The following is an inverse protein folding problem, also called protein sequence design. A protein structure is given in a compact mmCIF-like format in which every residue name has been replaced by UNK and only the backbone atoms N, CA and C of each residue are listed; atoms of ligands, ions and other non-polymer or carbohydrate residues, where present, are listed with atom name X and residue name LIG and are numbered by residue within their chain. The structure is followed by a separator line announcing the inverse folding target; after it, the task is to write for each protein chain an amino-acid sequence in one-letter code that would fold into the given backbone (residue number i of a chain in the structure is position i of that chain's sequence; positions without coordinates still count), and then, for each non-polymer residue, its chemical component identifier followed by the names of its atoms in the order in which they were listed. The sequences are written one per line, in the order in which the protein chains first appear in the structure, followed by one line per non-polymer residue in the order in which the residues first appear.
data_IF_317206479677
#
_entry.id   IF_317206479677
#
_cell.length_a   1.000
_cell.length_b   1.000
_cell.length_c   1.000
_cell.angle_alpha   90.00
_cell.angle_beta   90.00
_cell.angle_gamma   90.00
#
_symmetry.space_group_name_H-M   'P 1'
#
loop_
_entity.id
_entity.type
_entity.pdbx_description
1 polymer ?
#
# COMPACT_ATOMS: atom_id res chain seq x y z
N UNK A 1 18.90 -14.66 26.93
CA UNK A 1 19.08 -14.40 25.89
C UNK A 1 18.95 -15.97 25.32
N UNK A 2 17.87 -16.13 24.27
CA UNK A 2 17.69 -16.52 23.43
C UNK A 2 16.74 -15.76 22.23
N UNK A 3 17.97 -16.26 21.29
CA UNK A 3 17.35 -16.08 19.72
C UNK A 3 16.02 -16.69 20.02
N UNK A 4 15.39 -16.45 19.40
CA UNK A 4 13.87 -17.01 18.72
C UNK A 4 14.07 -17.17 17.44
N UNK A 5 14.53 -18.49 17.45
CA UNK A 5 15.00 -18.98 15.58
C UNK A 5 13.57 -18.51 14.82
N UNK A 6 13.06 -17.50 14.09
CA UNK A 6 11.83 -17.52 13.12
C UNK A 6 12.26 -19.20 12.40
N UNK A 7 10.60 -20.09 12.53
CA UNK A 7 10.76 -21.37 12.15
C UNK A 7 10.71 -21.36 10.96
N UNK A 8 11.41 -21.29 10.00
CA UNK A 8 11.36 -21.33 8.47
C UNK A 8 10.80 -22.54 7.66
N UNK A 9 9.87 -23.62 8.31
CA UNK A 9 9.61 -24.85 7.82
C UNK A 9 8.56 -24.86 7.18
N UNK A 10 7.65 -23.35 6.60
CA UNK A 10 6.26 -24.20 6.37
C UNK A 10 6.63 -23.29 5.00
N UNK A 11 7.66 -22.49 3.82
CA UNK A 11 8.17 -22.00 2.85
C UNK A 11 8.09 -22.58 1.07
N UNK A 12 7.85 -23.74 1.61
CA UNK A 12 7.79 -24.83 0.54
C UNK A 12 6.81 -24.76 -0.71
N UNK A 13 5.90 -24.81 0.12
CA UNK A 13 4.86 -24.93 -0.94
C UNK A 13 3.58 -22.88 -1.81
N UNK A 14 3.95 -21.83 -1.25
CA UNK A 14 3.73 -21.14 -1.63
C UNK A 14 4.87 -20.12 -2.99
N UNK A 15 5.45 -20.97 -3.47
CA UNK A 15 6.69 -20.27 -4.32
C UNK A 15 5.57 -20.54 -5.70
N UNK A 16 4.97 -21.35 -5.91
CA UNK A 16 4.19 -22.19 -7.31
C UNK A 16 3.39 -20.92 -7.92
N UNK A 17 2.42 -19.99 -6.19
CA UNK A 17 1.68 -18.62 -6.86
C UNK A 17 2.06 -17.47 -6.76
N UNK A 18 3.16 -17.62 -6.03
CA UNK A 18 3.66 -16.17 -5.74
C UNK A 18 3.84 -15.20 -7.22
N UNK A 19 3.05 -14.25 -7.37
CA UNK A 19 2.56 -12.80 -7.93
C UNK A 19 4.25 -11.77 -8.21
N UNK A 20 4.40 -11.95 -6.49
CA UNK A 20 5.59 -10.74 -6.36
C UNK A 20 6.79 -12.05 -5.47
N UNK A 21 7.63 -11.44 -5.85
CA UNK A 21 9.13 -12.12 -4.75
C UNK A 21 9.85 -11.46 -4.34
N UNK A 22 10.61 -11.09 -3.90
CA UNK A 22 11.52 -10.50 -3.23
C UNK A 22 12.73 -11.24 -2.56
N UNK A 23 13.53 -11.51 -3.29
CA UNK A 23 14.82 -12.75 -2.86
C UNK A 23 16.19 -11.73 -2.04
N UNK A 24 16.21 -12.52 -1.44
CA UNK A 24 17.36 -11.62 -0.51
C UNK A 24 18.65 -9.94 -0.78
N UNK A 25 16.85 -9.32 -0.74
CA UNK A 25 17.14 -7.30 -1.66
C UNK A 25 18.20 -7.16 -0.46
N UNK A 26 19.16 -6.17 -0.71
CA UNK A 26 20.05 -5.79 0.04
C UNK A 26 20.32 -4.42 -1.03
N UNK A 27 19.84 -3.41 -0.32
CA UNK A 27 19.79 -2.18 -0.69
C UNK A 27 19.91 -0.48 0.04
N UNK A 28 20.85 0.62 -0.52
CA UNK A 28 21.36 1.52 -0.21
C UNK A 28 21.13 2.50 -1.23
N UNK A 29 21.14 3.69 -1.07
CA UNK A 29 21.37 5.04 -1.70
C UNK A 29 23.02 5.57 -1.89
N UNK A 30 23.75 4.93 -0.98
CA UNK A 30 25.49 5.67 -0.73
C UNK A 30 26.03 4.32 -0.26
N UNK A 31 26.79 4.25 -0.89
CA UNK A 31 28.01 2.96 -1.01
C UNK A 31 28.00 2.31 0.75
N UNK A 32 28.01 3.25 1.40
CA UNK A 32 28.21 2.64 2.93
C UNK A 32 27.07 3.43 3.65
N UNK A 33 25.60 3.40 2.57
CA UNK A 33 24.14 3.52 4.13
C UNK A 33 23.43 2.10 3.26
N UNK A 34 23.30 1.16 4.19
CA UNK A 34 22.28 0.34 3.62
C UNK A 34 21.04 0.54 4.40
N UNK A 35 20.12 0.76 2.98
CA UNK A 35 18.75 0.97 3.59
C UNK A 35 17.84 -0.03 3.88
N UNK A 36 17.51 -1.53 3.37
CA UNK A 36 17.30 -2.58 3.61
C UNK A 36 18.36 -3.21 3.12
N UNK A 37 18.17 -5.11 4.23
CA UNK A 37 18.93 -5.59 4.49
C UNK A 37 18.65 -6.74 4.37
N UNK A 38 19.05 -7.85 3.27
CA UNK A 38 18.43 -9.33 3.18
C UNK A 38 17.14 -9.57 3.57
N UNK A 39 16.01 -8.82 2.84
CA UNK A 39 14.69 -8.66 2.88
C UNK A 39 14.67 -10.03 1.70
N UNK A 40 13.81 -11.04 2.44
CA UNK A 40 13.17 -12.29 1.37
C UNK A 40 11.96 -12.17 2.15
N UNK A 41 10.77 -12.36 1.18
CA UNK A 41 9.57 -12.53 1.11
C UNK A 41 8.76 -12.76 0.09
N UNK A 42 7.51 -13.43 -0.06
CA UNK A 42 6.61 -13.50 -1.58
C UNK A 42 5.27 -13.51 -1.05
N UNK A 43 4.36 -12.53 -2.18
CA UNK A 43 3.35 -12.48 -2.15
C UNK A 43 2.47 -13.25 -3.33
N UNK A 44 1.92 -13.78 -2.60
CA UNK A 44 0.72 -15.04 -3.73
C UNK A 44 -0.31 -14.02 -4.13
N UNK A 45 -0.67 -14.71 -5.19
CA UNK A 45 -1.67 -14.00 -6.07
C UNK A 45 -3.23 -13.62 -5.29
N UNK A 46 -3.47 -13.03 -5.27
CA UNK A 46 -4.87 -12.51 -4.37
C UNK A 46 -4.67 -12.26 -3.13
N UNK A 47 -3.54 -12.23 -2.76
CA UNK A 47 -3.31 -12.07 -0.99
C UNK A 47 -3.13 -10.24 -0.95
N UNK A 48 -4.23 -10.00 0.47
CA UNK A 48 -3.63 -8.37 0.63
C UNK A 48 -2.52 -8.42 1.28
N UNK A 49 -1.11 -7.80 1.28
CA UNK A 49 -0.25 -7.91 2.41
C UNK A 49 -0.13 -6.20 2.84
N UNK A 50 0.29 -6.21 4.53
CA UNK A 50 0.44 -4.94 4.51
C UNK A 50 1.93 -5.27 4.92
N UNK A 51 2.39 -3.97 5.06
CA UNK A 51 3.90 -3.47 5.70
C UNK A 51 4.05 -2.41 6.06
N UNK A 52 4.17 -3.22 7.49
CA UNK A 52 4.27 -1.93 8.89
C UNK A 52 5.57 -1.95 9.01
N UNK A 53 6.28 -0.55 9.16
CA UNK A 53 7.30 -0.12 10.42
C UNK A 53 7.29 1.48 9.83
N UNK A 54 8.00 2.14 10.84
CA UNK A 54 8.25 3.63 11.08
C UNK A 54 8.59 4.56 10.06
N UNK A 55 8.16 5.76 10.22
CA UNK A 55 8.57 6.49 9.06
C UNK A 55 10.45 6.48 9.03
N UNK A 56 10.65 6.47 7.24
CA UNK A 56 12.35 6.05 7.11
C UNK A 56 12.85 4.70 7.33
N UNK A 57 12.14 3.49 7.71
CA UNK A 57 12.47 2.17 7.55
C UNK A 57 12.86 1.65 6.79
N UNK A 58 12.54 2.24 5.46
CA UNK A 58 12.55 1.60 3.67
C UNK A 58 11.48 1.37 2.70
N UNK A 59 10.07 1.51 3.97
CA UNK A 59 8.88 0.69 3.16
C UNK A 59 8.56 1.59 1.60
N UNK A 60 8.72 2.55 1.64
CA UNK A 60 8.95 3.36 -0.17
C UNK A 60 9.91 3.03 -0.50
N UNK A 61 11.13 2.73 -0.18
CA UNK A 61 12.41 1.96 -1.01
C UNK A 61 12.05 1.05 -1.04
N UNK A 62 11.35 0.07 -0.51
CA UNK A 62 11.35 -1.40 -1.06
C UNK A 62 9.88 -1.36 -2.08
N UNK A 63 9.15 -0.89 -1.86
CA UNK A 63 7.99 -0.51 -3.12
C UNK A 63 8.76 0.37 -4.46
N UNK A 64 9.18 0.84 -4.49
CA UNK A 64 10.32 1.23 -5.90
C UNK A 64 10.95 0.18 -5.97
N UNK A 65 11.58 -0.67 -5.64
CA UNK A 65 12.48 -1.95 -5.70
C UNK A 65 11.44 -3.40 -6.58
N UNK A 66 10.36 -3.12 -6.18
CA UNK A 66 9.46 -4.25 -6.32
C UNK A 66 8.94 -3.81 -7.77
N UNK A 67 8.54 -2.62 -8.60
CA UNK A 67 8.05 -1.91 -9.26
C UNK A 67 9.65 -1.76 -10.15
N UNK A 68 10.93 -2.02 -10.24
CA UNK A 68 12.08 -1.68 -10.96
C UNK A 68 12.39 -0.27 -11.12
N UNK A 69 12.16 0.14 -10.07
CA UNK A 69 12.03 2.03 -10.27
C UNK A 69 13.73 2.30 -9.72
N UNK A 70 13.74 1.11 -8.50
CA UNK A 70 15.38 0.73 -7.93
C UNK A 70 15.74 -0.44 -8.11
N UNK A 71 17.00 -0.56 -8.09
CA UNK A 71 18.07 -1.78 -8.56
C UNK A 71 18.76 -1.99 -7.01
N UNK A 72 18.33 -3.28 -6.75
CA UNK A 72 18.96 -3.83 -5.62
C UNK A 72 20.44 -4.03 -5.37
N UNK A 73 21.19 -4.00 -4.87
CA UNK A 73 22.68 -4.47 -4.38
C UNK A 73 23.01 -5.75 -4.97
N UNK A 74 22.16 -6.52 -3.50
CA UNK A 74 22.03 -7.83 -4.12
C UNK A 74 20.44 -8.32 -3.85
N UNK A 75 20.52 -9.44 -4.25
CA UNK A 75 19.33 -9.87 -4.56
C UNK A 75 18.55 -9.81 -5.49
N UNK A 76 17.23 -9.78 -5.81
CA UNK A 76 16.39 -9.21 -6.70
C UNK A 76 14.57 -9.27 -6.06
N UNK A 77 14.08 -8.01 -7.12
CA UNK A 77 12.61 -7.86 -6.80
C UNK A 77 12.22 -8.84 -8.03
N UNK A 78 10.94 -9.77 -8.11
CA UNK A 78 10.22 -10.27 -9.81
C UNK A 78 9.02 -9.77 -9.48
N UNK A 79 8.22 -9.78 -10.58
CA UNK A 79 6.83 -9.97 -10.70
C UNK A 79 6.62 -10.81 -12.06
N UNK A 80 5.61 -11.94 -11.40
CA UNK A 80 5.71 -12.83 -12.81
C UNK A 80 4.57 -12.52 -13.45
N UNK A 81 5.63 -12.24 -14.49
CA UNK A 81 5.41 -11.75 -16.17
C UNK A 81 4.65 -12.77 -16.88
N UNK A 82 3.95 -13.79 -16.22
CA UNK A 82 2.94 -14.80 -16.78
C UNK A 82 1.65 -14.31 -16.37
N UNK A 83 1.62 -14.23 -14.63
CA UNK A 83 0.27 -13.70 -14.70
C UNK A 83 -0.04 -11.59 -14.77
N UNK A 84 1.24 -10.88 -14.68
CA UNK A 84 1.08 -9.74 -14.77
C UNK A 84 2.17 -9.52 -15.71
N UNK A 85 1.69 -9.55 -16.95
CA UNK A 85 1.96 -9.46 -18.60
C UNK A 85 2.65 -8.27 -18.59
N UNK A 86 2.23 -7.07 -18.23
CA UNK A 86 2.46 -5.72 -18.25
C UNK A 86 2.44 -4.80 -16.83
N UNK A 87 3.56 -4.17 -17.02
CA UNK A 87 3.53 -2.92 -15.62
C UNK A 87 2.31 -2.28 -15.57
N UNK A 88 1.58 -2.46 -16.80
CA UNK A 88 0.12 -1.53 -16.82
C UNK A 88 -0.84 -2.20 -15.90
N UNK A 89 -0.76 -3.54 -15.41
CA UNK A 89 -1.67 -4.15 -15.14
C UNK A 89 -1.32 -3.80 -13.33
N UNK A 90 0.07 -2.96 -12.89
CA UNK A 90 0.39 -2.80 -11.59
C UNK A 90 -0.18 -0.99 -11.42
N UNK A 91 -0.65 -0.97 -10.54
CA UNK A 91 -1.22 0.33 -9.95
C UNK A 91 -0.16 0.72 -8.66
N UNK A 92 0.57 1.65 -8.76
CA UNK A 92 1.00 2.53 -7.79
C UNK A 92 0.63 3.37 -7.32
N UNK A 93 -0.11 3.72 -6.18
CA UNK A 93 -0.21 4.68 -5.78
C UNK A 93 0.92 5.49 -4.46
N UNK A 94 2.03 6.59 -4.62
CA UNK A 94 2.37 7.11 -4.49
C UNK A 94 1.86 7.52 -3.18
N UNK A 95 2.39 8.02 -2.04
CA UNK A 95 1.57 9.39 -0.93
C UNK A 95 1.20 10.56 -1.46
N UNK A 96 1.85 11.59 -2.40
CA UNK A 96 1.09 12.46 -3.16
C UNK A 96 0.29 11.66 -3.99
N UNK A 97 -0.65 10.24 -4.78
CA UNK A 97 -1.38 10.60 -5.55
C UNK A 97 -0.87 10.50 -7.03
N UNK A 98 0.74 10.42 -7.57
CA UNK A 98 1.02 10.04 -8.94
C UNK A 98 0.12 10.81 -9.88
N UNK A 99 -0.27 12.24 -9.57
CA UNK A 99 -0.80 13.12 -9.91
C UNK A 99 -0.13 14.52 -10.79
N UNK A 100 -0.52 15.18 -12.06
CA UNK A 100 -0.16 16.30 -12.67
C UNK A 100 -0.93 17.25 -12.13
N UNK A 101 -0.08 18.07 -11.29
CA UNK A 101 -0.90 19.30 -10.51
C UNK A 101 -1.26 20.29 -11.42
N UNK A 102 -0.68 20.63 -12.71
CA UNK A 102 -1.37 21.62 -13.65
C UNK A 102 -2.37 21.32 -14.42
N UNK A 103 -3.02 19.90 -14.21
CA UNK A 103 -3.59 19.01 -15.01
C UNK A 103 -5.19 19.49 -14.29
N UNK A 104 -6.48 19.19 -14.55
CA UNK A 104 -7.49 18.73 -13.96
C UNK A 104 -7.06 17.56 -13.46
N UNK A 105 -8.73 17.58 -12.78
CA UNK A 105 -8.73 15.71 -12.17
C UNK A 105 -9.37 14.98 -13.38
N UNK A 106 -10.00 15.93 -14.36
CA UNK A 106 -10.84 15.23 -15.68
C UNK A 106 -9.45 14.95 -16.13
N UNK A 107 -8.58 15.80 -16.87
CA UNK A 107 -7.10 15.18 -17.77
C UNK A 107 -6.42 14.18 -17.14
N UNK A 108 -6.18 14.45 -15.90
CA UNK A 108 -5.00 13.51 -14.98
C UNK A 108 -6.01 12.05 -15.18
N UNK A 109 -7.13 11.82 -15.17
CA UNK A 109 -8.06 10.63 -15.13
C UNK A 109 -7.71 10.01 -16.87
N UNK A 110 -8.23 11.14 -17.85
CA UNK A 110 -7.69 10.77 -19.46
C UNK A 110 -6.58 10.51 -19.53
N UNK A 111 -5.67 11.27 -19.01
CA UNK A 111 -4.12 10.66 -19.62
C UNK A 111 -3.41 9.55 -18.93
N UNK A 112 -3.85 9.10 -17.84
CA UNK A 112 -4.03 8.11 -17.38
C UNK A 112 -4.56 7.18 -18.36
N UNK A 113 -6.10 6.94 -18.58
CA UNK A 113 -6.64 6.14 -19.46
C UNK A 113 -5.71 6.06 -20.95
N UNK A 114 -4.84 7.34 -21.39
CA UNK A 114 -4.39 7.20 -22.68
C UNK A 114 -3.25 5.95 -22.36
N UNK A 115 -2.64 5.73 -21.33
CA UNK A 115 -1.58 5.29 -20.74
C UNK A 115 -1.69 4.02 -20.56
N UNK A 116 -2.77 3.26 -20.34
CA UNK A 116 -3.33 2.19 -20.16
C UNK A 116 -4.16 1.28 -21.38
N UNK A 117 -4.21 2.51 -22.14
CA UNK A 117 -5.19 1.85 -23.48
C UNK A 117 -4.50 1.57 -24.51
N UNK A 118 -3.16 2.07 -24.31
CA UNK A 118 -2.37 1.56 -25.12
C UNK A 118 -1.22 0.21 -25.36
N UNK A 119 -1.95 -0.52 -24.52
CA UNK A 119 -1.21 -2.20 -24.82
C UNK A 119 -2.28 -2.91 -24.84
N UNK A 120 -1.67 -3.80 -26.24
CA UNK A 120 -2.53 -4.90 -26.27
C UNK A 120 -3.39 -5.98 -25.39
N UNK A 121 -3.35 -5.70 -23.95
CA UNK A 121 -4.35 -6.59 -22.87
C UNK A 121 -5.47 -6.09 -22.61
N UNK A 122 -5.95 -5.19 -22.67
CA UNK A 122 -7.44 -5.00 -23.02
C UNK A 122 -7.85 -6.14 -24.14
N UNK A 123 -7.54 -7.60 -24.10
CA UNK A 123 -8.68 -8.15 -24.62
C UNK A 123 -9.50 -9.20 -23.76
N UNK A 124 -10.47 -8.62 -22.73
CA UNK A 124 -11.65 -9.71 -22.21
C UNK A 124 -12.22 -8.27 -21.48
N UNK A 125 -13.14 -7.57 -22.12
CA UNK A 125 -13.40 -7.36 -20.80
C UNK A 125 -13.57 -5.82 -20.14
N UNK A 126 -12.38 -5.45 -19.85
CA UNK A 126 -11.88 -4.24 -19.21
C UNK A 126 -12.77 -2.68 -19.09
N UNK A 127 -13.14 -2.22 -17.86
CA UNK A 127 -13.96 -1.08 -18.07
C UNK A 127 -13.14 -0.13 -18.64
N UNK A 128 -14.40 0.63 -19.71
CA UNK A 128 -14.53 1.44 -20.53
C UNK A 128 -14.57 2.61 -19.86
N UNK A 129 -13.69 3.20 -19.30
CA UNK A 129 -13.93 4.72 -18.73
C UNK A 129 -14.45 5.88 -19.73
N UNK A 130 -15.68 5.88 -20.09
CA UNK A 130 -16.07 7.36 -20.75
C UNK A 130 -15.34 8.45 -19.94
N UNK A 131 -14.02 9.10 -20.25
CA UNK A 131 -13.56 10.28 -19.97
C UNK A 131 -14.63 11.86 -20.02
N UNK A 132 -16.04 11.87 -20.67
CA UNK A 132 -16.98 12.52 -20.71
C UNK A 132 -17.84 12.44 -19.89
N UNK A 133 -18.01 11.41 -19.44
CA UNK A 133 -19.22 10.86 -18.26
C UNK A 133 -18.30 10.25 -17.19
N UNK A 134 -17.46 11.34 -16.38
CA UNK A 134 -16.33 10.77 -15.30
C UNK A 134 -17.88 11.14 -13.99
N UNK A 135 -18.81 12.08 -14.02
CA UNK A 135 -19.87 12.02 -13.21
C UNK A 135 -20.70 10.68 -12.60
N UNK A 136 -20.70 9.79 -14.23
CA UNK A 136 -21.79 8.88 -14.15
C UNK A 136 -21.08 7.54 -12.91
N UNK A 137 -19.68 7.55 -13.02
CA UNK A 137 -18.40 6.61 -13.01
C UNK A 137 -18.99 6.41 -10.95
N UNK A 138 -19.45 5.32 -10.43
CA UNK A 138 -19.53 5.02 -9.73
C UNK A 138 -18.40 5.31 -8.53
N UNK A 139 -16.90 5.07 -8.33
CA UNK A 139 -15.81 5.53 -8.03
C UNK A 139 -15.85 7.20 -8.17
N UNK A 140 -16.03 7.70 -8.91
CA UNK A 140 -16.28 9.51 -8.54
C UNK A 140 -17.08 9.89 -7.96
N UNK A 141 -18.55 9.07 -7.45
CA UNK A 141 -19.15 9.15 -7.01
C UNK A 141 -19.07 9.01 -5.25
N UNK A 142 -18.65 7.67 -5.04
CA UNK A 142 -18.35 7.42 -4.19
C UNK A 142 -17.29 8.34 -3.31
N UNK A 143 -16.07 9.10 -4.15
CA UNK A 143 -15.17 9.59 -3.13
C UNK A 143 -15.28 11.36 -3.68
N UNK A 144 -16.82 11.48 -3.94
CA UNK A 144 -17.52 13.04 -4.28
C UNK A 144 -16.47 13.67 -4.53
N UNK A 145 -16.16 13.65 -6.06
CA UNK A 145 -15.47 14.01 -6.69
C UNK A 145 -16.04 14.55 -8.38
N UNK A 146 -17.28 14.48 -7.93
CA UNK A 146 -18.52 15.25 -9.50
C UNK A 146 -18.17 16.90 -9.39
N UNK A 147 -18.08 17.41 -7.95
CA UNK A 147 -17.63 18.85 -8.31
C UNK A 147 -16.14 19.15 -8.34
N UNK A 148 -15.49 18.44 -8.27
CA UNK A 148 -14.10 18.73 -8.79
C UNK A 148 -13.29 18.29 -10.18
N UNK A 149 -14.27 17.41 -11.16
CA UNK A 149 -13.64 17.36 -12.08
C UNK A 149 -12.68 18.16 -12.99
N UNK A 150 -13.02 19.42 -13.07
CA UNK A 150 -12.49 20.86 -13.95
C UNK A 150 -11.89 21.44 -13.08
N UNK A 151 -11.54 20.85 -11.65
CA UNK A 151 -10.65 21.85 -10.63
C UNK A 151 -8.97 21.32 -11.22
N UNK A 152 -7.95 22.12 -11.07
CA UNK A 152 -6.58 21.56 -11.17
C UNK A 152 -6.50 21.25 -10.10
N UNK A 153 -5.71 19.81 -10.30
CA UNK A 153 -5.44 19.01 -9.23
C UNK A 153 -4.13 19.84 -8.21
N UNK A 154 -3.02 20.99 -8.56
CA UNK A 154 -2.76 22.15 -7.48
C UNK A 154 -3.74 22.60 -6.64
N UNK A 155 -5.04 22.81 -6.98
CA UNK A 155 -6.11 23.67 -6.27
C UNK A 155 -6.95 22.72 -5.10
N UNK A 156 -6.44 21.16 -5.35
CA UNK A 156 -7.17 20.61 -4.09
C UNK A 156 -6.58 20.61 -2.43
N UNK A 157 -7.17 20.16 -1.86
CA UNK A 157 -6.82 20.26 -0.41
C UNK A 157 -5.87 18.79 -0.57
N UNK A 158 -5.14 18.22 0.03
CA UNK A 158 -4.22 17.25 0.51
C UNK A 158 -5.18 16.08 0.37
N UNK A 159 -6.30 15.73 1.31
CA UNK A 159 -6.94 14.99 1.27
C UNK A 159 -7.96 14.88 -0.59
N UNK A 160 -8.25 16.12 -0.78
CA UNK A 160 -9.04 15.86 -2.45
C UNK A 160 -8.36 15.11 -3.06
N UNK A 161 -6.82 15.54 -2.91
CA UNK A 161 -5.31 15.03 -4.26
C UNK A 161 -5.60 13.86 -3.84
N UNK A 162 -5.53 12.99 -2.37
CA UNK A 162 -5.54 11.65 -2.18
C UNK A 162 -6.57 10.76 -2.89
N UNK A 163 -7.49 11.48 -2.55
CA UNK A 163 -9.02 10.89 -3.51
C UNK A 163 -8.85 10.81 -4.79
N UNK A 164 -8.41 11.51 -5.34
CA UNK A 164 -7.95 11.26 -6.99
C UNK A 164 -7.24 11.52 -7.10
N UNK A 165 -6.06 10.46 -6.75
CA UNK A 165 -5.15 9.60 -6.88
C UNK A 165 -6.04 8.20 -6.56
N UNK A 166 -6.80 7.97 -5.77
CA UNK A 166 -6.98 6.50 -5.48
C UNK A 166 -7.79 5.94 -6.78
N UNK A 167 -9.06 7.04 -6.75
CA UNK A 167 -9.95 6.91 -8.43
C UNK A 167 -9.60 6.97 -9.53
N UNK A 168 -8.33 7.88 -9.16
CA UNK A 168 -8.05 7.30 -10.82
C UNK A 168 -6.89 6.65 -11.02
N UNK A 169 -6.44 5.50 -9.99
CA UNK A 169 -5.92 4.25 -10.49
C UNK A 169 -6.86 3.20 -10.81
N UNK A 170 -7.54 3.39 -9.70
CA UNK A 170 -8.87 2.55 -9.54
C UNK A 170 -9.52 2.10 -10.77
N UNK A 171 -9.84 3.18 -11.07
CA UNK A 171 -10.96 3.10 -12.35
C UNK A 171 -10.17 2.32 -13.93
N UNK A 172 -9.34 1.48 -13.42
CA UNK A 172 -8.46 1.07 -14.47
C UNK A 172 -8.48 -0.17 -14.06
N UNK A 173 -9.24 -1.14 -13.25
CA UNK A 173 -9.02 -2.34 -12.59
C UNK A 173 -7.35 -3.41 -12.78
N UNK A 174 -6.51 -2.46 -12.19
CA UNK A 174 -5.35 -2.99 -12.18
C UNK A 174 -5.51 -4.55 -11.35
N UNK A 175 -4.42 -5.30 -11.99
CA UNK A 175 -4.48 -6.37 -11.53
C UNK A 175 -3.59 -6.60 -9.94
N UNK A 176 -2.52 -5.87 -9.72
CA UNK A 176 -1.74 -5.87 -8.70
C UNK A 176 -1.80 -4.40 -8.30
N UNK A 177 -2.29 -3.79 -6.96
CA UNK A 177 -2.51 -2.42 -6.24
C UNK A 177 -1.51 -2.47 -5.31
N UNK A 178 -0.52 -1.33 -5.39
CA UNK A 178 0.18 -0.93 -4.67
C UNK A 178 0.07 0.41 -3.78
N UNK A 179 -0.37 0.23 -2.73
CA UNK A 179 -0.83 1.35 -1.74
C UNK A 179 0.31 1.97 -0.95
N UNK A 180 0.97 3.01 -0.93
CA UNK A 180 2.12 4.03 -0.31
C UNK A 180 1.14 4.77 0.51
N UNK A 181 0.74 4.77 2.52
CA UNK A 181 -0.05 5.44 3.38
C UNK A 181 -0.89 5.72 3.01
N UNK A 182 -2.57 4.79 2.28
CA UNK A 182 -3.07 5.08 1.84
C UNK A 182 -4.49 6.24 2.86
N UNK A 183 -4.21 5.61 3.72
CA UNK A 183 -4.89 6.38 4.78
C UNK A 183 -4.51 7.45 5.52
N UNK A 184 -3.49 7.91 5.34
CA UNK A 184 -2.81 9.29 5.99
C UNK A 184 -3.07 9.78 5.12
N UNK A 185 -3.91 11.18 6.12
CA UNK A 185 -4.22 12.66 5.79
C UNK A 185 -5.92 12.82 5.07
N UNK A 186 -6.36 11.60 5.56
CA UNK A 186 -7.88 11.51 4.74
C UNK A 186 -8.54 11.47 5.92
N UNK A 187 -9.49 12.24 5.97
CA UNK A 187 -11.14 12.24 6.66
C UNK A 187 -11.15 10.98 7.01
N UNK A 188 -12.42 10.52 8.35
CA UNK A 188 -12.80 9.45 8.68
C UNK A 188 -13.59 8.76 7.48
N UNK A 189 -14.52 9.62 7.20
CA UNK A 189 -15.32 9.13 5.80
C UNK A 189 -14.70 8.34 4.78
N UNK A 190 -13.72 9.53 4.24
CA UNK A 190 -13.02 8.82 3.25
C UNK A 190 -12.42 7.48 3.56
N UNK A 191 -11.90 7.21 4.78
CA UNK A 191 -10.89 6.22 5.12
C UNK A 191 -12.21 5.05 5.13
N UNK A 192 -12.85 5.02 5.93
CA UNK A 192 -13.87 3.95 5.84
C UNK A 192 -14.63 3.55 4.69
N UNK A 193 -14.77 4.70 3.44
CA UNK A 193 -14.53 3.97 1.85
C UNK A 193 -13.46 3.56 1.45
N UNK A 194 -12.87 4.00 2.04
CA UNK A 194 -11.36 3.30 1.19
C UNK A 194 -11.04 2.22 1.98
N UNK A 195 -11.50 1.58 2.96
CA UNK A 195 -11.29 0.52 3.75
C UNK A 195 -12.39 -0.37 3.12
N UNK A 196 -13.77 -0.42 2.86
CA UNK A 196 -14.64 -0.88 2.00
C UNK A 196 -14.54 -0.86 0.63
N UNK A 197 -13.68 -0.49 -0.02
CA UNK A 197 -13.25 -0.33 -1.82
C UNK A 197 -12.23 -1.36 -1.49
N UNK A 198 -10.67 -1.16 -0.41
CA UNK A 198 -10.44 -2.46 -0.60
C UNK A 198 -10.69 -3.53 -0.16
N UNK A 199 -11.62 -3.85 0.54
CA UNK A 199 -12.13 -5.43 0.72
C UNK A 199 -12.91 -5.37 -0.10
N UNK A 200 -13.30 -5.19 -0.87
CA UNK A 200 -14.09 -5.41 -2.16
C UNK A 200 -12.80 -6.09 -3.45
N UNK A 201 -12.09 -5.59 -3.24
CA UNK A 201 -10.73 -5.35 -4.07
C UNK A 201 -10.24 -6.62 -3.64
N UNK A 202 -10.19 -7.03 -2.35
CA UNK A 202 -10.01 -8.39 -1.90
C UNK A 202 -10.65 -9.33 -2.12
N UNK A 203 -12.57 -9.46 -2.03
CA UNK A 203 -13.38 -10.00 -2.78
C UNK A 203 -13.41 -10.59 -3.96
N UNK A 204 -12.48 -9.67 -4.76
CA UNK A 204 -12.38 -9.87 -6.24
C UNK A 204 -11.11 -10.73 -6.60
N UNK A 205 -10.41 -10.77 -5.38
CA UNK A 205 -9.03 -11.82 -5.41
C UNK A 205 -7.89 -10.78 -6.03
N UNK A 206 -8.00 -9.41 -5.97
CA UNK A 206 -6.79 -8.48 -6.63
C UNK A 206 -5.54 -8.69 -5.69
N UNK A 207 -4.59 -8.47 -6.01
CA UNK A 207 -3.57 -8.97 -5.03
C UNK A 207 -2.89 -7.48 -5.06
N UNK A 208 -3.37 -7.19 -2.94
CA UNK A 208 -2.66 -6.04 -2.89
C UNK A 208 -1.30 -5.69 -1.89
N UNK A 209 -0.64 -5.15 -1.70
CA UNK A 209 0.58 -4.47 -0.93
C UNK A 209 0.08 -2.79 -0.89
N UNK A 210 -0.13 -2.61 0.65
CA UNK A 210 -0.10 -1.59 1.63
C UNK A 210 1.18 -1.36 2.33
N UNK A 211 2.01 -0.37 2.34
CA UNK A 211 2.94 -0.25 3.46
C UNK A 211 2.17 1.02 4.01
N UNK A 212 2.02 1.12 5.10
CA UNK A 212 1.43 2.29 6.45
C UNK A 212 2.39 1.73 7.69
N UNK A 213 1.87 3.13 8.56
CA UNK A 213 1.94 2.71 9.89
C UNK A 213 1.00 2.38 10.81
N UNK A 214 -0.09 2.56 10.14
CA UNK A 214 -1.79 2.75 10.74
C UNK A 214 -2.59 0.95 10.81
N UNK A 215 -1.69 0.68 12.14
CA UNK A 215 -2.36 -0.54 12.92
C UNK A 215 -4.05 -0.81 12.35
N UNK A 216 -4.66 -0.38 12.34
CA UNK A 216 -6.42 0.10 12.20
C UNK A 216 -6.62 -0.61 11.22
N UNK A 217 -6.21 0.61 10.01
CA UNK A 217 -6.51 -0.03 8.66
C UNK A 217 -5.89 -0.93 8.04
N UNK A 218 -4.42 -1.91 8.86
CA UNK A 218 -3.95 -3.03 8.68
C UNK A 218 -5.03 -4.22 9.05
N UNK A 219 -4.99 -4.04 10.29
CA UNK A 219 -6.46 -4.98 10.57
C UNK A 219 -7.83 -4.66 10.13
N UNK A 220 -8.29 -3.85 9.01
CA UNK A 220 -9.38 -4.07 8.18
C UNK A 220 -8.99 -4.85 6.91
N UNK A 221 -7.95 -4.51 6.52
CA UNK A 221 -8.04 -5.15 5.12
C UNK A 221 -6.52 -6.30 4.81
N UNK A 222 -5.93 -6.54 5.36
CA UNK A 222 -4.71 -7.30 5.13
C UNK A 222 -5.08 -8.87 5.97
N UNK A 223 -4.40 -9.83 4.80
CA UNK A 223 -4.55 -10.81 4.96
C UNK A 223 -3.57 -11.22 6.03
N UNK A 224 -2.32 -10.62 5.76
CA UNK A 224 -0.71 -11.14 5.99
C UNK A 224 0.03 -9.74 6.27
N UNK A 225 0.56 -9.46 7.44
CA UNK A 225 1.30 -8.40 7.80
C UNK A 225 3.05 -8.96 8.05
N UNK A 226 4.00 -7.76 7.49
CA UNK A 226 5.15 -8.20 7.70
C UNK A 226 5.81 -6.80 8.11
N UNK A 227 6.40 -6.85 8.91
CA UNK A 227 7.26 -5.70 9.65
C UNK A 227 8.67 -5.21 9.51
N UNK A 228 8.92 -3.87 8.98
CA UNK A 228 10.12 -3.60 8.90
C UNK A 228 10.61 -2.95 9.84
N UNK A 229 11.76 -3.18 10.18
CA UNK A 229 12.53 -2.67 11.37
C UNK A 229 14.18 -2.77 11.71
N UNK A 230 14.82 -1.47 11.88
CA UNK A 230 15.96 -1.50 11.69
C UNK A 230 17.06 -2.07 10.30
N UNK A 231 16.18 -2.01 9.07
CA UNK A 231 16.66 -2.43 8.03
C UNK A 231 15.93 -3.64 7.54
N UNK A 232 15.46 -4.21 8.50
CA UNK A 232 15.34 -5.86 8.34
C UNK A 232 13.97 -6.48 7.48
N UNK A 233 13.56 -7.22 8.29
CA UNK A 233 12.13 -8.20 8.54
C UNK A 233 12.23 -8.62 9.56
N UNK A 234 11.02 -8.28 10.70
CA UNK A 234 11.44 -8.90 11.56
C UNK A 234 10.39 -9.35 11.89
N UNK A 235 9.33 -9.37 11.46
CA UNK A 235 8.13 -10.33 11.67
C UNK A 235 7.25 -10.58 10.60
N UNK A 236 6.93 -11.55 10.06
CA UNK A 236 6.19 -12.16 9.22
C UNK A 236 4.61 -12.90 10.15
N UNK A 237 3.53 -12.53 9.69
CA UNK A 237 2.41 -13.01 10.16
C UNK A 237 1.06 -12.56 9.36
N UNK A 238 0.36 -13.91 10.18
CA UNK A 238 -0.99 -13.63 9.00
C UNK A 238 -2.34 -13.34 10.17
N UNK A 239 -2.86 -12.37 9.56
CA UNK A 239 -3.89 -11.70 10.39
C UNK A 239 -4.68 -12.91 11.48
N UNK A 240 -5.18 -13.80 10.96
CA UNK A 240 -6.05 -15.03 11.35
C UNK A 240 -5.34 -15.44 12.45
N UNK A 241 -4.18 -15.07 12.72
CA UNK A 241 -3.58 -15.68 14.08
C UNK A 241 -3.79 -15.21 15.03
N UNK A 242 -4.61 -13.86 14.98
CA UNK A 242 -4.83 -13.00 16.37
C UNK A 242 -6.29 -13.40 16.34
N UNK A 243 -6.87 -13.48 17.32
CA UNK A 243 -8.19 -13.33 18.38
C UNK A 243 -8.91 -11.61 18.02
N UNK A 244 -7.76 -10.41 18.51
CA UNK A 244 -8.43 -9.22 18.64
C UNK A 244 -7.33 -8.38 18.19
N UNK A 245 -7.82 -7.00 18.30
CA UNK A 245 -7.15 -6.06 17.68
C UNK A 245 -5.99 -5.45 18.83
N UNK A 246 -5.97 -6.22 19.96
CA UNK A 246 -5.37 -5.90 20.74
C UNK A 246 -4.03 -6.76 21.06
N UNK A 247 -4.10 -8.07 21.16
CA UNK A 247 -3.13 -9.10 20.68
C UNK A 247 -2.46 -8.99 19.25
N UNK A 248 -2.81 -8.16 18.49
CA UNK A 248 -2.31 -7.96 16.98
C UNK A 248 -1.49 -6.64 17.51
N UNK A 249 -2.14 -5.66 17.79
CA UNK A 249 -1.71 -4.49 17.73
C UNK A 249 0.38 -4.69 19.01
N UNK A 250 -0.35 -5.32 20.47
CA UNK A 250 0.73 -5.88 21.00
C UNK A 250 1.89 -6.69 20.09
N UNK A 251 1.68 -7.42 18.98
CA UNK A 251 2.95 -7.90 18.03
C UNK A 251 2.81 -6.93 17.60
N UNK A 252 2.64 -6.35 16.88
CA UNK A 252 3.13 -5.26 15.82
C UNK A 252 4.07 -4.12 16.20
N UNK A 253 3.83 -3.49 17.50
CA UNK A 253 4.71 -2.34 18.28
C UNK A 253 5.60 -3.00 18.45
N UNK A 254 6.14 -4.77 18.40
CA UNK A 254 7.72 -5.28 18.92
C UNK A 254 7.83 -5.04 20.33
N UNK A 255 7.25 -4.65 21.24
CA UNK A 255 7.16 -4.77 22.65
C UNK A 255 7.46 -3.37 23.18
N UNK A 256 7.30 -2.25 22.15
CA UNK A 256 7.75 -1.02 22.67
C UNK A 256 6.30 -0.49 23.09
N UNK A 257 6.03 -0.58 24.13
CA UNK A 257 4.86 -0.37 25.02
C UNK A 257 5.21 1.28 25.14
N UNK A 258 4.16 2.42 25.52
CA UNK A 258 4.28 3.42 25.83
C UNK A 258 4.81 3.50 27.16
N UNK A 259 6.05 3.51 27.63
CA UNK A 259 6.39 3.46 29.01
C UNK A 259 5.80 4.86 29.22
N UNK A 260 4.96 4.92 30.31
CA UNK A 260 3.94 6.05 30.95
C UNK A 260 5.00 7.02 31.21
N UNK A 261 4.83 8.47 30.12
CA UNK A 261 5.79 9.00 30.09
C UNK A 261 5.25 10.51 31.31
N UNK A 262 5.88 10.39 32.28
CA UNK A 262 5.65 11.78 33.38
C UNK A 262 6.30 12.92 32.50
N UNK A 263 5.27 13.73 32.44
CA UNK A 263 5.02 14.70 31.48
C UNK A 263 5.62 16.26 32.50
N UNK A 264 5.81 15.59 33.83
CA UNK A 264 6.31 16.54 34.84
C UNK A 264 5.14 17.66 35.46
N UNK A 265 3.87 17.21 34.58
CA UNK A 265 2.44 18.54 35.42
C UNK A 265 2.72 19.06 36.32
N UNK A 266 2.46 20.09 36.81
CA UNK A 266 2.29 20.02 38.35
C UNK A 266 0.55 19.27 38.84
N UNK A 267 0.30 18.56 39.73
CA UNK A 267 -0.68 17.79 39.94
C UNK A 267 -1.61 19.36 40.65
N UNK A 268 -2.44 19.31 39.92
CA UNK A 268 -3.66 20.52 39.81
C UNK A 268 -4.50 19.86 41.15
N UNK A 269 -4.07 20.05 42.19
CA UNK A 269 -5.01 20.11 43.63
C UNK A 269 -6.55 19.98 43.27
N UNK A 270 -7.20 19.03 43.46
CA UNK A 270 -8.46 19.22 43.61
C UNK A 270 -8.74 19.54 44.74
N UNK A 271 -8.79 20.96 44.96
CA UNK A 271 -9.76 21.72 46.06
C UNK A 271 -11.34 21.44 46.44
N UNK A 272 -11.49 20.54 47.50
CA UNK A 272 -12.80 20.02 48.08
C UNK A 272 -13.78 20.89 48.22
#
# INVERSE_FOLDING_TARGET
MAADHINHADRTDNGEHAIIAVEHVTFGYKKKQTVLEDIDFTVPQGQSLAILGYNGVGKTTLFRLIVGLLRPREGRCVIDRRRVPSMRDVFQMTENGNLVGTMTVRDNIHFRQLLFRSGKGIADGGHTVDSKRLEDEPLVRAFELEGHLDKKVAELSTGLRKRVGIVAGMLFDPHVIMLDEPSNAIDPITRSLLVDYVNQLRADERTLLTVTHDLEYCWNVADRIIILDDKHLVKDMMLAEFDDYESFTKASTLGRDRTHVDFGLPAHGRQA
#
